data_IF_261402913318
#
_entry.id   IF_261402913318
#
_cell.length_a   1.000
_cell.length_b   1.000
_cell.length_c   1.000
_cell.angle_alpha   90.00
_cell.angle_beta   90.00
_cell.angle_gamma   90.00
#
_symmetry.space_group_name_H-M   'P 1'
#
loop_
_entity.id
_entity.type
_entity.pdbx_description
1 polymer ?
#
# COMPACT_ATOMS: atom_id res chain seq x y z
N UNK A 1 17.25 15.45 -3.52
CA UNK A 1 15.84 15.58 -4.44
C UNK A 1 14.68 16.26 -3.98
N UNK A 2 14.39 17.11 -4.91
CA UNK A 2 12.94 18.16 -4.57
C UNK A 2 11.72 17.54 -3.75
N UNK A 3 11.46 17.63 -2.84
CA UNK A 3 10.03 17.44 -2.39
C UNK A 3 8.63 17.69 -3.45
N UNK A 4 8.55 16.56 -4.18
CA UNK A 4 7.18 17.18 -5.28
C UNK A 4 5.87 17.31 -4.08
N UNK A 5 5.11 17.95 -4.27
CA UNK A 5 3.80 18.47 -4.03
C UNK A 5 2.33 17.02 -4.01
N UNK A 6 1.77 16.69 -3.62
CA UNK A 6 1.23 15.93 -3.91
C UNK A 6 0.54 15.27 -5.40
N UNK A 7 -0.32 16.42 -5.98
CA UNK A 7 -0.48 16.10 -7.42
C UNK A 7 0.79 16.37 -8.25
N UNK A 8 1.69 16.83 -8.30
CA UNK A 8 3.49 16.49 -8.78
C UNK A 8 3.22 15.30 -8.59
N UNK A 9 3.33 14.77 -7.50
CA UNK A 9 3.79 13.40 -7.67
C UNK A 9 2.88 12.08 -8.27
N UNK A 10 1.45 12.61 -8.27
CA UNK A 10 0.48 11.87 -9.00
C UNK A 10 0.89 11.55 -10.35
N UNK A 11 1.25 13.16 -10.99
CA UNK A 11 1.58 13.43 -12.29
C UNK A 11 2.86 12.53 -13.00
N UNK A 12 3.54 12.57 -11.49
CA UNK A 12 4.79 11.45 -11.79
C UNK A 12 4.63 9.79 -11.80
N UNK A 13 3.43 9.39 -11.14
CA UNK A 13 2.79 8.06 -11.42
C UNK A 13 2.54 7.87 -12.75
N UNK A 14 1.85 8.40 -13.24
CA UNK A 14 1.26 8.60 -14.52
C UNK A 14 2.28 8.60 -15.89
N UNK A 15 3.44 9.70 -15.85
CA UNK A 15 4.54 9.53 -16.66
C UNK A 15 5.50 8.83 -16.61
N UNK A 16 5.42 8.53 -15.46
CA UNK A 16 6.44 6.80 -14.94
C UNK A 16 5.65 5.37 -15.30
N UNK A 17 3.97 5.73 -15.95
CA UNK A 17 3.27 4.38 -16.43
C UNK A 17 3.15 3.56 -15.71
N UNK A 18 2.96 4.14 -14.39
CA UNK A 18 1.77 3.20 -13.08
C UNK A 18 0.58 3.66 -13.37
N UNK A 19 -0.42 2.37 -12.65
CA UNK A 19 -1.70 3.09 -12.44
C UNK A 19 -2.11 3.67 -10.96
N UNK A 20 -1.98 4.58 -10.69
CA UNK A 20 -2.22 5.32 -9.34
C UNK A 20 -3.66 5.39 -9.30
N UNK A 21 -4.09 4.94 -8.20
CA UNK A 21 -6.10 5.12 -7.58
C UNK A 21 -6.14 5.95 -6.75
N UNK A 22 -7.31 6.76 -6.34
CA UNK A 22 -7.50 7.73 -5.82
C UNK A 22 -8.47 6.68 -4.41
N UNK A 23 -7.58 6.37 -3.43
CA UNK A 23 -8.44 6.10 -1.93
C UNK A 23 -8.73 7.12 -0.89
N UNK A 24 -9.75 6.89 -0.16
CA UNK A 24 -10.04 7.72 0.79
C UNK A 24 -8.98 8.40 1.66
N UNK A 25 -9.25 9.88 1.98
CA UNK A 25 -8.06 10.37 3.21
C UNK A 25 -8.48 9.78 4.72
N UNK A 26 -7.64 9.27 5.17
CA UNK A 26 -7.55 8.81 6.67
C UNK A 26 -8.27 10.27 7.63
N UNK A 27 -9.77 9.57 8.33
CA UNK A 27 -9.93 10.29 9.20
C UNK A 27 -9.58 10.23 10.68
N UNK A 28 -9.84 10.85 11.67
CA UNK A 28 -9.78 11.07 13.31
C UNK A 28 -10.18 9.71 13.53
N UNK A 29 -10.75 8.76 13.19
CA UNK A 29 -12.04 7.86 13.64
C UNK A 29 -11.11 6.50 12.98
N UNK A 30 -9.33 6.54 12.31
CA UNK A 30 -8.99 5.57 11.94
C UNK A 30 -8.03 5.12 13.36
N UNK A 31 -7.58 6.40 14.55
CA UNK A 31 -6.89 6.05 15.23
C UNK A 31 -6.73 4.87 16.24
N UNK A 32 -7.86 3.99 16.18
CA UNK A 32 -7.99 3.54 17.72
C UNK A 32 -7.36 2.12 17.61
N UNK A 33 -6.28 2.13 18.17
CA UNK A 33 -5.71 0.64 18.52
C UNK A 33 -6.61 0.17 19.97
N UNK A 34 -6.74 -1.12 20.25
CA UNK A 34 -7.83 -1.66 20.94
C UNK A 34 -7.39 -1.25 22.15
N UNK A 35 -7.06 -0.36 23.13
CA UNK A 35 -6.38 -0.32 25.11
C UNK A 35 -8.16 -0.67 25.25
N UNK A 36 -7.72 -1.81 26.38
CA UNK A 36 -9.12 -2.90 26.89
C UNK A 36 -10.31 -1.83 27.62
N UNK A 37 -10.74 -0.69 27.04
CA UNK A 37 -11.76 0.13 27.61
C UNK A 37 -13.07 -0.20 26.56
N UNK A 38 -14.06 -0.49 26.58
CA UNK A 38 -14.91 -1.23 26.21
C UNK A 38 -15.35 -0.06 25.40
N UNK A 39 -15.05 1.01 25.21
CA UNK A 39 -15.87 2.41 24.24
C UNK A 39 -15.57 1.70 22.96
N UNK A 40 -16.87 1.60 22.47
CA UNK A 40 -16.93 1.48 20.84
C UNK A 40 -16.46 2.43 20.18
N UNK A 41 -15.20 2.94 19.62
CA UNK A 41 -14.79 4.08 19.06
C UNK A 41 -15.80 3.96 17.26
N UNK A 42 -16.43 5.30 17.77
CA UNK A 42 -17.37 5.32 16.74
C UNK A 42 -16.25 5.62 15.30
N UNK A 43 -16.07 4.45 15.08
CA UNK A 43 -15.13 3.94 13.18
C UNK A 43 -16.23 4.66 12.26
N UNK A 44 -15.72 5.66 11.47
CA UNK A 44 -15.82 5.62 10.21
C UNK A 44 -15.42 4.48 9.34
N UNK A 45 -16.00 2.99 9.68
CA UNK A 45 -15.44 2.04 8.90
C UNK A 45 -16.17 2.05 7.93
N UNK A 46 -15.62 0.93 6.68
CA UNK A 46 -16.62 0.94 5.55
C UNK A 46 -16.95 -0.40 6.13
N UNK A 47 -17.92 -0.92 5.06
CA UNK A 47 -18.72 -2.20 5.26
C UNK A 47 -18.10 -3.30 5.74
N UNK A 48 -16.80 -3.21 5.41
CA UNK A 48 -15.28 -3.92 5.82
C UNK A 48 -14.81 -4.28 7.38
N UNK A 49 -15.34 -2.82 8.07
CA UNK A 49 -14.24 -2.18 9.30
C UNK A 49 -12.88 -2.33 9.09
N UNK A 50 -12.73 -1.36 7.60
CA UNK A 50 -11.45 -1.18 6.95
C UNK A 50 -11.51 0.22 7.66
N UNK A 51 -9.96 0.81 7.88
CA UNK A 51 -9.99 2.10 7.95
C UNK A 51 -10.06 2.67 6.50
N UNK A 52 -11.13 3.55 6.52
CA UNK A 52 -11.13 4.54 4.70
C UNK A 52 -10.19 4.80 4.29
N UNK A 53 -8.97 5.43 5.01
CA UNK A 53 -7.56 5.66 4.69
C UNK A 53 -7.24 4.59 3.83
N UNK A 54 -7.33 3.44 3.41
CA UNK A 54 -7.03 2.38 2.70
C UNK A 54 -7.61 1.79 2.01
N UNK A 55 -8.35 2.30 1.85
CA UNK A 55 -9.80 1.67 1.16
C UNK A 55 -9.82 2.69 -0.66
N UNK A 56 -10.54 2.33 -1.64
CA UNK A 56 -10.43 3.01 -3.27
C UNK A 56 -12.00 3.48 -2.73
N UNK A 57 -11.83 4.88 -3.46
CA UNK A 57 -12.73 5.57 -3.84
C UNK A 57 -14.03 5.10 -4.49
N UNK A 58 -13.90 4.19 -5.08
CA UNK A 58 -14.46 3.54 -6.29
C UNK A 58 -14.52 1.92 -6.10
N UNK A 59 -15.42 1.52 -6.36
CA UNK A 59 -16.02 -0.44 -6.14
C UNK A 59 -14.64 -0.94 -7.11
N UNK A 60 -15.08 -0.39 -8.57
CA UNK A 60 -14.53 -0.54 -9.45
C UNK A 60 -13.24 -0.46 -9.93
N UNK A 61 -13.00 0.47 -9.06
CA UNK A 61 -11.09 0.92 -9.42
C UNK A 61 -10.15 -0.34 -9.84
N UNK A 62 -9.82 -1.46 -9.88
CA UNK A 62 -9.51 -2.46 -10.22
C UNK A 62 -9.31 -2.58 -11.75
N UNK A 63 -10.54 -2.13 -12.39
CA UNK A 63 -11.09 -1.98 -13.98
C UNK A 63 -11.22 -0.55 -14.70
N UNK A 64 -11.04 0.32 -13.68
CA UNK A 64 -10.78 1.60 -14.34
C UNK A 64 -9.82 2.16 -14.43
N UNK A 65 -9.20 2.97 -15.53
CA UNK A 65 -8.41 3.74 -15.46
C UNK A 65 -8.63 5.39 -14.96
N UNK A 66 -7.89 6.22 -14.07
CA UNK A 66 -7.82 7.23 -13.60
C UNK A 66 -7.45 8.12 -14.25
N UNK A 67 -7.21 9.30 -14.42
CA UNK A 67 -6.56 10.72 -14.78
C UNK A 67 -6.35 11.78 -13.09
N UNK A 68 -5.81 12.75 -13.55
CA UNK A 68 -5.02 13.38 -12.33
C UNK A 68 -5.98 14.30 -11.61
N UNK A 69 -7.58 14.47 -12.66
CA UNK A 69 -8.61 15.07 -11.96
C UNK A 69 -9.45 14.33 -10.88
N UNK A 70 -9.22 12.83 -11.04
CA UNK A 70 -9.94 12.13 -10.10
C UNK A 70 -9.38 12.25 -8.58
N UNK A 71 -8.31 12.35 -8.63
CA UNK A 71 -7.79 13.36 -7.23
C UNK A 71 -7.87 14.40 -6.67
N UNK A 72 -9.03 14.59 -6.26
CA UNK A 72 -9.32 15.79 -5.34
C UNK A 72 -9.12 15.95 -4.05
N UNK A 73 -8.56 17.04 -3.29
CA UNK A 73 -7.80 16.99 -1.90
C UNK A 73 -9.48 17.59 -1.16
N UNK A 74 -8.76 16.69 0.48
CA UNK A 74 -7.76 16.42 0.73
C UNK A 74 -7.73 14.40 -0.26
N UNK A 75 -6.92 13.79 -0.31
CA UNK A 75 -7.20 12.19 -0.56
C UNK A 75 -5.55 11.57 -0.12
N UNK A 76 -5.59 10.24 -0.28
CA UNK A 76 -4.54 9.43 -0.52
C UNK A 76 -4.50 8.88 -1.82
N UNK A 77 -3.26 8.24 -2.09
CA UNK A 77 -2.90 7.92 -3.63
C UNK A 77 -2.76 6.05 -2.95
N UNK A 78 -3.01 4.98 -3.85
CA UNK A 78 -2.71 3.55 -4.16
C UNK A 78 -2.17 3.38 -5.60
N UNK A 79 -1.00 2.96 -5.37
CA UNK A 79 -1.05 1.82 -6.96
C UNK A 79 -1.37 0.77 -7.15
N UNK A 80 -1.74 0.54 -8.35
CA UNK A 80 -2.39 -0.69 -8.86
C UNK A 80 -1.72 -1.71 -9.06
N UNK A 81 -1.29 -3.08 -8.32
CA UNK A 81 -0.54 -3.97 -9.18
C UNK A 81 -1.03 -4.82 -10.37
N UNK A 82 -0.25 -5.39 -10.92
CA UNK A 82 -0.51 -5.94 -12.19
C UNK A 82 0.00 -5.24 -13.34
N UNK A 83 -0.68 -5.48 -14.25
CA UNK A 83 -0.37 -4.73 -15.20
C UNK A 83 -0.30 -2.98 -15.58
N UNK A 84 0.40 -2.53 -15.81
CA UNK A 84 0.49 -1.04 -15.80
C UNK A 84 0.53 -0.43 -17.62
N UNK A 85 0.27 0.66 -18.02
CA UNK A 85 -0.10 0.96 -18.97
C UNK A 85 0.89 1.15 -20.17
N UNK A 86 2.44 1.24 -19.53
CA UNK A 86 3.65 1.23 -19.92
C UNK A 86 4.19 -0.68 -20.16
N UNK A 87 2.61 -1.43 -20.21
CA UNK A 87 2.94 -3.11 -20.27
C UNK A 87 3.70 -3.65 -19.26
N UNK A 88 4.60 -2.91 -18.54
CA UNK A 88 5.24 -3.57 -17.12
C UNK A 88 3.73 -4.46 -16.53
N UNK A 89 4.69 -5.51 -15.43
CA UNK A 89 3.29 -6.01 -14.91
C UNK A 89 4.36 -6.17 -13.15
N UNK A 90 3.82 -5.80 -12.72
CA UNK A 90 4.02 -5.57 -10.98
C UNK A 90 3.62 -6.04 -9.93
N UNK A 91 4.39 -6.72 -8.91
CA UNK A 91 3.70 -6.92 -7.54
C UNK A 91 4.47 -5.99 -6.72
N UNK A 92 4.33 -6.17 -5.17
CA UNK A 92 4.30 -5.68 -4.06
C UNK A 92 4.51 -6.96 -2.79
N UNK A 93 5.65 -6.88 -2.19
CA UNK A 93 5.50 -7.21 -0.97
C UNK A 93 5.63 -5.69 0.12
N UNK A 94 4.25 -5.99 0.66
CA UNK A 94 3.81 -5.71 1.64
C UNK A 94 4.09 -5.84 2.76
N UNK A 95 4.89 -5.40 3.91
CA UNK A 95 5.71 -5.62 4.82
C UNK A 95 4.46 -4.56 6.00
N UNK A 96 3.82 -5.11 6.85
CA UNK A 96 3.47 -4.69 7.90
C UNK A 96 4.31 -4.82 9.39
N UNK A 97 4.20 -4.46 10.31
CA UNK A 97 5.00 -4.19 11.59
C UNK A 97 6.83 -4.48 11.48
N UNK A 98 7.39 -4.79 12.02
CA UNK A 98 8.77 -4.98 12.36
C UNK A 98 8.54 -6.85 11.67
N UNK A 99 9.74 -7.34 10.58
CA UNK A 99 10.24 -8.28 10.55
C UNK A 99 11.75 -8.14 10.38
N UNK A 100 11.94 -9.84 10.38
CA UNK A 100 14.00 -9.58 10.52
C UNK A 100 14.42 -9.20 9.09
N UNK A 101 15.31 -7.76 8.74
CA UNK A 101 15.28 -6.95 7.71
C UNK A 101 16.12 -8.29 6.68
N UNK A 102 16.77 -8.55 7.03
CA UNK A 102 18.16 -9.89 6.52
C UNK A 102 16.86 -10.83 5.35
N UNK A 103 15.74 -10.90 5.84
CA UNK A 103 15.16 -12.10 4.65
C UNK A 103 15.28 -11.23 3.20
N UNK A 104 15.41 -9.67 3.28
CA UNK A 104 15.16 -9.15 2.15
C UNK A 104 16.57 -9.21 1.20
N UNK A 105 17.43 -9.42 1.91
CA UNK A 105 18.72 -8.82 1.87
C UNK A 105 18.99 -9.09 0.22
N UNK A 106 18.86 -10.68 0.39
CA UNK A 106 19.19 -11.05 -1.32
C UNK A 106 18.11 -11.03 -2.42
N UNK A 107 17.14 -9.70 -2.14
CA UNK A 107 16.58 -9.20 -3.16
C UNK A 107 16.84 -8.49 -3.90
N UNK A 108 16.44 -8.00 -5.22
CA UNK A 108 17.14 -7.37 -6.21
C UNK A 108 16.44 -5.89 -5.55
N UNK A 109 17.66 -4.94 -5.71
CA UNK A 109 17.11 -3.71 -5.11
C UNK A 109 16.05 -3.40 -5.85
N UNK A 110 14.97 -2.84 -5.11
CA UNK A 110 13.78 -2.82 -6.23
C UNK A 110 13.10 -1.00 -6.25
N UNK A 111 11.81 -0.88 -6.34
CA UNK A 111 11.42 0.73 -5.94
C UNK A 111 10.64 0.20 -4.85
N UNK A 112 11.13 1.28 -3.89
CA UNK A 112 10.74 1.00 -2.05
C UNK A 112 10.63 2.10 -1.58
N UNK A 113 8.86 2.24 -1.22
CA UNK A 113 8.38 3.05 0.01
C UNK A 113 8.32 2.89 1.41
N UNK A 114 8.98 3.27 2.23
CA UNK A 114 8.78 3.36 3.66
C UNK A 114 6.89 3.69 4.38
N UNK A 115 6.73 3.38 5.06
CA UNK A 115 4.97 3.13 5.32
C UNK A 115 5.32 3.83 6.73
N UNK A 116 3.93 3.87 6.79
CA UNK A 116 3.39 4.32 8.54
C UNK A 116 3.94 2.87 9.79
N UNK A 117 4.46 1.90 9.69
CA UNK A 117 4.90 0.93 9.96
C UNK A 117 5.20 0.00 8.81
N UNK A 118 6.76 -0.41 8.92
CA UNK A 118 7.03 -1.10 7.42
C UNK A 118 6.99 -0.68 6.72
N UNK A 119 7.44 -1.71 5.44
CA UNK A 119 7.61 -1.12 3.95
C UNK A 119 6.88 -1.62 2.74
N UNK A 120 7.38 -0.72 2.19
CA UNK A 120 6.96 -1.66 0.39
C UNK A 120 7.90 -1.75 -0.36
N UNK A 121 8.19 -3.19 -1.24
CA UNK A 121 9.13 -3.24 -2.22
C UNK A 121 8.20 -3.90 -3.46
N UNK A 122 8.54 -2.78 -4.69
CA UNK A 122 7.49 -3.48 -6.10
C UNK A 122 8.24 -4.63 -6.92
N UNK A 123 7.90 -5.17 -7.39
CA UNK A 123 8.62 -5.80 -8.46
C UNK A 123 8.41 -5.86 -9.80
N UNK A 124 8.89 -5.79 -10.61
CA UNK A 124 8.38 -6.46 -11.86
C UNK A 124 8.33 -7.98 -12.15
N UNK A 125 7.48 -8.44 -12.94
CA UNK A 125 7.60 -10.00 -13.18
C UNK A 125 6.52 -9.96 -14.71
N UNK A 126 7.23 -11.47 -15.01
CA UNK A 126 6.29 -11.71 -16.31
C UNK A 126 4.81 -11.75 -16.03
N UNK A 127 4.14 -11.48 -17.58
CA UNK A 127 2.96 -11.05 -17.68
C UNK A 127 2.67 -12.50 -17.30
N UNK A 128 1.11 -12.62 -16.97
CA UNK A 128 0.39 -14.05 -16.31
C UNK A 128 1.17 -14.90 -15.29
N UNK A 129 2.30 -14.13 -14.53
CA UNK A 129 2.71 -15.06 -13.46
C UNK A 129 1.70 -15.65 -12.27
N UNK A 130 1.87 -16.66 -12.08
CA UNK A 130 0.75 -17.51 -11.21
C UNK A 130 1.20 -16.71 -9.57
N UNK A 131 0.89 -15.85 -9.34
CA UNK A 131 0.97 -14.88 -7.97
C UNK A 131 -0.53 -14.57 -7.36
N UNK A 132 -1.04 -14.12 -6.78
CA UNK A 132 -2.45 -13.96 -6.32
C UNK A 132 -2.18 -12.97 -5.27
N UNK A 133 -3.19 -12.47 -4.69
CA UNK A 133 -3.30 -11.31 -3.72
C UNK A 133 -3.24 -12.16 -2.32
N UNK A 134 -2.44 -12.42 -1.89
CA UNK A 134 -2.48 -13.30 -0.40
C UNK A 134 -2.17 -12.16 0.71
N UNK A 135 -2.50 -12.55 1.77
CA UNK A 135 -2.86 -11.74 3.06
C UNK A 135 -1.86 -12.66 3.69
N UNK A 136 -0.92 -12.16 4.66
CA UNK A 136 -0.55 -13.03 5.76
C UNK A 136 -0.19 -14.03 5.77
N UNK A 137 0.96 -14.07 4.60
CA UNK A 137 1.57 -15.43 3.77
C UNK A 137 1.87 -16.29 4.72
N UNK A 138 2.53 -16.07 6.20
CA UNK A 138 3.62 -16.63 7.05
C UNK A 138 2.07 -17.01 8.39
N UNK A 139 0.64 -16.39 8.17
CA UNK A 139 -0.23 -16.51 9.19
C UNK A 139 0.73 -16.21 10.89
N UNK A 140 0.96 -14.85 10.34
CA UNK A 140 1.62 -13.79 11.66
C UNK A 140 0.47 -13.26 12.71
N UNK A 141 -0.63 -12.84 11.71
CA UNK A 141 -1.91 -11.93 12.69
C UNK A 141 -2.48 -12.47 13.56
N UNK A 142 -3.27 -12.16 14.40
CA UNK A 142 -4.03 -12.23 15.05
C UNK A 142 -5.20 -10.97 15.21
N UNK A 143 -6.49 -11.66 15.49
CA UNK A 143 -7.80 -10.78 15.43
C UNK A 143 -7.57 -9.86 16.87
N UNK A 144 -7.49 -10.75 17.46
CA UNK A 144 -7.05 -10.43 19.01
C UNK A 144 -6.22 -9.09 19.34
N UNK A 145 -4.47 -9.71 19.10
CA UNK A 145 -3.59 -9.30 19.79
C UNK A 145 -2.54 -8.35 18.38
N UNK A 146 -3.44 -8.12 17.80
CA UNK A 146 -2.86 -7.67 16.11
C UNK A 146 -2.20 -8.40 15.36
N UNK A 147 -0.67 -9.54 16.02
CA UNK A 147 0.06 -10.41 15.88
C UNK A 147 -0.14 -11.80 17.00
N UNK A 148 0.53 -12.87 16.35
CA UNK A 148 0.41 -13.56 17.48
C UNK A 148 1.82 -13.44 18.15
N UNK A 149 1.64 -14.68 18.95
CA UNK A 149 2.69 -14.51 20.07
C UNK A 149 4.34 -15.13 19.18
N UNK A 150 4.85 -13.99 19.61
CA UNK A 150 6.37 -14.02 19.15
C UNK A 150 6.69 -13.50 17.98
N UNK A 151 5.67 -13.34 17.33
CA UNK A 151 5.71 -12.21 15.90
C UNK A 151 5.14 -10.34 16.29
N UNK A 152 5.87 -10.08 15.34
CA UNK A 152 5.71 -8.60 15.27
C UNK A 152 5.81 -7.99 13.68
N UNK A 153 5.30 -8.69 12.98
CA UNK A 153 5.05 -8.12 11.72
C UNK A 153 4.03 -9.41 11.24
N UNK A 154 3.99 -9.20 9.44
CA UNK A 154 3.25 -9.66 8.52
C UNK A 154 3.69 -9.36 6.89
N UNK A 155 3.69 -10.16 6.39
CA UNK A 155 3.91 -10.19 4.92
C UNK A 155 3.00 -10.20 4.17
N UNK A 156 1.86 -9.28 3.09
CA UNK A 156 1.26 -9.70 2.17
C UNK A 156 1.96 -9.47 1.10
N UNK A 157 1.44 -10.20 -0.19
CA UNK A 157 1.62 -10.36 -1.78
C UNK A 157 0.32 -9.73 -2.21
N UNK A 158 1.20 -8.27 -3.05
CA UNK A 158 0.24 -7.83 -3.51
C UNK A 158 0.35 -7.96 -4.89
N UNK A 159 -0.87 -8.72 -5.44
CA UNK A 159 -0.54 -8.45 -7.62
C UNK A 159 -1.83 -8.67 -7.93
N UNK A 160 -2.39 -8.29 -8.94
CA UNK A 160 -3.60 -8.45 -9.74
C UNK A 160 -4.86 -8.03 -8.99
N UNK A 161 -5.11 -7.26 -9.12
CA UNK A 161 -6.87 -6.46 -8.15
C UNK A 161 -6.07 -5.88 -6.80
N UNK A 162 -4.78 -6.42 -6.69
CA UNK A 162 -3.90 -5.64 -5.36
C UNK A 162 -3.87 -4.05 -5.75
N UNK A 163 -3.83 -3.57 -4.47
CA UNK A 163 -3.06 -2.15 -4.37
C UNK A 163 -2.03 -1.74 -3.09
N UNK A 164 -1.11 -1.02 -3.49
CA UNK A 164 -0.55 -0.78 -1.67
C UNK A 164 -0.64 0.44 -1.35
N UNK A 165 -0.45 1.31 -0.73
CA UNK A 165 -0.65 2.70 -0.39
C UNK A 165 0.30 3.68 -1.07
N UNK A 166 0.50 4.19 -1.30
CA UNK A 166 1.94 5.27 -2.22
C UNK A 166 1.92 6.65 -1.83
N UNK A 167 3.43 7.14 -1.20
CA UNK A 167 3.54 8.29 -1.25
C UNK A 167 3.09 9.51 -2.37
N UNK A 168 3.15 10.54 -1.36
CA UNK A 168 2.78 11.23 -0.35
C UNK A 168 2.00 10.90 0.30
N UNK A 169 0.73 10.11 0.77
CA UNK A 169 -0.37 9.37 1.48
C UNK A 169 -0.01 9.58 2.74
N UNK A 170 -1.21 9.98 3.50
CA UNK A 170 -0.90 9.79 5.14
C UNK A 170 -1.53 8.65 5.40
N UNK A 171 -0.82 7.67 6.57
CA UNK A 171 -1.11 6.27 7.24
C UNK A 171 -2.17 7.37 8.73
N UNK A 172 -3.04 6.36 9.11
CA UNK A 172 -3.62 6.23 9.97
C UNK A 172 -3.25 7.15 10.80
N UNK A 173 -1.89 7.04 11.60
CA UNK A 173 -0.88 7.56 12.58
C UNK A 173 -0.41 8.86 12.18
N UNK A 174 -0.86 9.46 11.23
CA UNK A 174 -0.56 10.90 10.81
C UNK A 174 1.23 10.90 10.52
N UNK A 175 1.71 9.81 10.30
CA UNK A 175 2.81 9.10 9.39
C UNK A 175 2.76 9.38 8.36
N UNK A 176 3.38 10.29 7.10
CA UNK A 176 3.32 10.02 5.87
C UNK A 176 4.15 8.95 5.15
N UNK A 177 3.85 8.18 4.04
CA UNK A 177 4.35 7.60 3.28
C UNK A 177 5.37 8.28 2.77
N UNK A 178 6.65 7.81 2.32
CA UNK A 178 7.49 8.23 1.08
C UNK A 178 8.36 7.33 0.67
N UNK A 179 8.78 7.46 -0.53
CA UNK A 179 10.02 6.90 -1.49
C UNK A 179 10.98 7.04 -0.31
N UNK A 180 11.98 6.03 -0.51
CA UNK A 180 12.86 5.82 0.15
C UNK A 180 13.86 5.69 -1.36
N UNK A 181 13.72 5.16 -2.14
CA UNK A 181 14.15 5.26 -3.72
C UNK A 181 13.57 5.11 -4.87
N UNK A 182 13.16 6.04 -5.61
CA UNK A 182 12.43 6.29 -6.62
C UNK A 182 13.28 5.36 -7.83
N UNK A 183 13.10 4.58 -8.14
CA UNK A 183 13.58 4.12 -9.26
C UNK A 183 12.87 2.90 -10.28
N UNK A 184 13.03 2.68 -11.75
CA UNK A 184 12.35 1.07 -12.51
C UNK A 184 12.28 -0.07 -10.94
N UNK A 185 11.20 -0.64 -11.25
CA UNK A 185 10.87 -2.04 -10.44
C UNK A 185 11.71 -3.09 -10.88
N UNK A 186 12.94 -3.41 -9.97
CA UNK A 186 13.16 -4.59 -10.55
C UNK A 186 12.89 -5.66 -10.67
N UNK A 187 13.34 -6.70 -11.84
CA UNK A 187 12.69 -8.41 -11.58
C UNK A 187 12.78 -8.75 -10.27
N UNK A 188 11.83 -9.80 -10.37
CA UNK A 188 11.67 -10.40 -8.75
C UNK A 188 12.25 -12.00 -9.57
N UNK A 189 13.34 -12.43 -8.64
CA UNK A 189 14.14 -13.47 -9.04
C UNK A 189 13.55 -14.32 -9.00
#
# INVERSE_FOLDING_TARGET
MKTLNQKEMIQRYFDDGFRPIPIHHPTQGCHCLRKESEERCDREEDERNQCLGKVPKYKDWADRDFSIDDFEDPFNVALAMGKQPNGLWIMAIDIDGELPWWWFDELPKTLHSITGCGDHFIFSVPPDSPLGNWTDVFHTRSKLTGYRLDHKGAIDIRYCRGAIVAPPSLHKWGTRYRWKEWRIPAELP
#
